data_IF_054619538374
#
_entry.id   IF_054619538374
#
_cell.length_a   1.000
_cell.length_b   1.000
_cell.length_c   1.000
_cell.angle_alpha   90.00
_cell.angle_beta   90.00
_cell.angle_gamma   90.00
#
_symmetry.space_group_name_H-M   'P 1'
#
loop_
_entity.id
_entity.type
_entity.pdbx_description
1 polymer ?
#
# COMPACT_ATOMS: atom_id res chain seq x y z
N UNK A 1 -32.60 -14.09 16.77
CA UNK A 1 -32.33 -12.42 17.34
C UNK A 1 -30.92 -12.43 17.32
N UNK A 2 -29.95 -12.29 16.06
CA UNK A 2 -28.68 -12.67 15.69
C UNK A 2 -28.09 -11.42 16.00
N UNK A 3 -27.31 -11.69 16.95
CA UNK A 3 -26.29 -10.45 16.87
C UNK A 3 -25.87 -9.47 16.23
N UNK A 4 -26.13 -8.49 15.98
CA UNK A 4 -25.37 -6.94 14.87
C UNK A 4 -24.04 -7.35 15.27
N UNK A 5 -23.19 -8.59 15.06
CA UNK A 5 -21.54 -8.37 15.15
C UNK A 5 -21.17 -7.04 14.53
N UNK A 6 -20.01 -6.27 15.53
CA UNK A 6 -19.73 -5.69 15.25
C UNK A 6 -19.15 -5.07 13.88
N UNK A 7 -19.58 -4.53 12.97
CA UNK A 7 -17.99 -4.61 11.77
C UNK A 7 -16.94 -3.90 12.55
N UNK A 8 -16.17 -4.10 12.50
CA UNK A 8 -14.87 -3.00 12.82
C UNK A 8 -14.32 -2.54 11.09
N UNK A 9 -13.78 -1.04 11.64
CA UNK A 9 -13.03 -0.57 10.66
C UNK A 9 -12.16 -1.47 9.60
N UNK A 10 -11.60 -2.22 10.35
CA UNK A 10 -10.23 -3.44 9.37
C UNK A 10 -11.80 -4.37 8.49
N UNK A 11 -12.37 -4.77 8.90
CA UNK A 11 -13.05 -5.78 8.11
C UNK A 11 -13.64 -4.29 6.70
N UNK A 12 -14.21 -3.57 7.21
CA UNK A 12 -14.41 -2.86 5.77
C UNK A 12 -13.71 -2.32 5.27
N UNK A 13 -12.32 -2.25 5.40
CA UNK A 13 -11.23 -1.95 4.77
C UNK A 13 -10.92 -3.34 4.04
N UNK A 14 -10.70 -4.32 4.62
CA UNK A 14 -10.87 -5.98 4.02
C UNK A 14 -11.51 -5.95 2.53
N UNK A 15 -12.75 -5.82 2.73
CA UNK A 15 -13.83 -5.95 2.13
C UNK A 15 -13.81 -4.73 1.26
N UNK A 16 -13.15 -3.51 1.36
CA UNK A 16 -13.00 -2.67 -0.02
C UNK A 16 -11.98 -3.33 -1.19
N UNK A 17 -11.39 -3.53 -0.16
CA UNK A 17 -9.85 -4.13 -1.00
C UNK A 17 -9.84 -5.58 -1.95
N UNK A 18 -10.95 -6.33 -1.38
CA UNK A 18 -11.76 -7.72 -2.01
C UNK A 18 -12.37 -7.22 -3.11
N UNK A 19 -13.17 -6.05 -2.99
CA UNK A 19 -13.87 -6.19 -4.34
C UNK A 19 -12.87 -5.09 -5.35
N UNK A 20 -12.19 -4.31 -4.82
CA UNK A 20 -11.32 -3.44 -5.80
C UNK A 20 -10.53 -4.73 -6.71
N UNK A 21 -10.05 -5.54 -6.09
CA UNK A 21 -9.42 -6.78 -6.37
C UNK A 21 -10.00 -7.74 -7.38
N UNK A 22 -11.00 -7.48 -6.96
CA UNK A 22 -12.06 -8.68 -7.89
C UNK A 22 -12.74 -7.70 -9.10
N UNK A 23 -12.80 -6.77 -9.10
CA UNK A 23 -13.14 -5.77 -10.26
C UNK A 23 -12.24 -5.80 -11.16
N UNK A 24 -10.50 -6.39 -10.84
CA UNK A 24 -9.29 -6.05 -11.58
C UNK A 24 -8.90 -7.72 -11.79
N UNK A 25 -10.11 -8.86 -11.47
CA UNK A 25 -9.45 -10.25 -11.83
C UNK A 25 -8.35 -10.62 -10.95
N UNK A 26 -8.17 -9.69 -9.60
CA UNK A 26 -7.01 -10.62 -8.95
C UNK A 26 -7.89 -11.04 -7.64
N UNK A 27 -7.43 -12.56 -7.66
CA UNK A 27 -7.99 -13.25 -6.52
C UNK A 27 -6.97 -13.21 -5.18
N UNK A 28 -7.83 -12.53 -4.51
CA UNK A 28 -6.47 -12.33 -3.40
C UNK A 28 -6.47 -13.70 -2.22
N UNK A 29 -7.09 -14.67 -2.23
CA UNK A 29 -6.91 -15.91 -1.39
C UNK A 29 -5.67 -16.80 -2.05
N UNK A 30 -5.41 -16.46 -3.15
CA UNK A 30 -4.18 -17.00 -4.33
C UNK A 30 -3.05 -15.76 -4.30
N UNK A 31 -3.25 -14.54 -4.47
CA UNK A 31 -2.34 -13.72 -4.59
C UNK A 31 -1.35 -13.75 -3.41
N UNK A 32 0.14 -12.99 -3.25
CA UNK A 32 1.14 -13.23 -2.93
C UNK A 32 0.80 -12.40 -1.82
N UNK A 33 1.51 -12.02 -0.47
CA UNK A 33 1.20 -11.60 0.41
C UNK A 33 1.58 -9.96 0.27
N UNK A 34 2.66 -9.54 -0.79
CA UNK A 34 2.80 -8.28 -1.00
C UNK A 34 1.77 -7.34 -1.73
N UNK A 35 0.97 -8.86 -3.01
CA UNK A 35 0.02 -8.08 -3.56
C UNK A 35 -1.06 -7.84 -2.47
N UNK A 36 -1.67 -8.96 -1.64
CA UNK A 36 -2.58 -8.69 -0.73
C UNK A 36 -2.33 -7.24 0.02
N UNK A 37 -1.08 -7.19 0.61
CA UNK A 37 -1.10 -5.65 1.54
C UNK A 37 -0.80 -4.48 0.33
N UNK A 38 -0.82 -4.24 -0.80
CA UNK A 38 -0.89 -3.90 -1.55
C UNK A 38 -2.82 -3.34 -1.93
N UNK A 39 -3.46 -4.19 -1.84
CA UNK A 39 -4.99 -4.16 -2.66
C UNK A 39 -5.48 -3.59 -1.30
N UNK A 40 -4.63 -3.89 0.29
CA UNK A 40 -5.52 -3.49 1.59
C UNK A 40 -5.45 -2.13 1.94
N UNK A 41 -3.78 -1.54 1.40
CA UNK A 41 -3.64 0.07 1.11
C UNK A 41 -4.28 0.21 0.54
N UNK A 42 -5.09 -0.01 -0.73
CA UNK A 42 -5.60 1.13 -1.70
C UNK A 42 -7.40 0.88 -1.21
N UNK A 43 -7.72 -0.37 -0.06
CA UNK A 43 -8.91 -0.17 0.74
C UNK A 43 -8.74 0.95 1.55
N UNK A 44 -8.34 1.26 2.50
CA UNK A 44 -7.61 1.63 3.42
C UNK A 44 -7.82 3.50 2.57
N UNK A 45 -6.75 3.48 1.66
CA UNK A 45 -6.75 4.92 1.13
C UNK A 45 -8.21 5.41 -0.03
N UNK A 46 -9.24 4.18 -0.15
CA UNK A 46 -10.37 4.94 -0.51
C UNK A 46 -11.06 5.34 0.84
N UNK A 47 -10.85 4.40 1.90
CA UNK A 47 -11.99 4.99 3.33
C UNK A 47 -11.22 6.42 3.19
N UNK A 48 -9.82 6.91 3.10
CA UNK A 48 -9.69 7.94 3.88
C UNK A 48 -9.73 9.49 2.76
N UNK A 49 -10.07 8.84 1.48
CA UNK A 49 -10.48 9.28 0.44
C UNK A 49 -11.83 10.01 0.78
N UNK A 50 -12.77 8.76 0.55
CA UNK A 50 -14.27 9.51 1.46
C UNK A 50 -14.95 9.79 2.79
N UNK A 51 -13.48 10.25 3.66
CA UNK A 51 -13.83 10.86 4.54
C UNK A 51 -13.07 11.79 4.31
N UNK A 52 -12.92 12.76 3.10
CA UNK A 52 -12.16 13.66 2.52
C UNK A 52 -10.54 14.06 3.20
N UNK A 53 -10.00 12.99 3.87
CA UNK A 53 -8.53 12.95 3.77
C UNK A 53 -7.60 12.56 3.13
N UNK A 54 -7.17 13.82 2.03
CA UNK A 54 -6.71 13.13 0.92
C UNK A 54 -4.77 12.87 1.53
N UNK A 55 -4.71 13.41 2.61
CA UNK A 55 -3.27 13.38 2.89
C UNK A 55 -2.58 11.94 3.55
N UNK A 56 -3.86 11.57 4.46
CA UNK A 56 -3.71 10.22 5.06
C UNK A 56 -3.71 8.84 3.56
N UNK A 57 -4.80 9.53 3.33
CA UNK A 57 -5.17 8.18 1.40
C UNK A 57 -3.42 8.39 0.83
N UNK A 58 -2.86 9.25 0.81
CA UNK A 58 -1.39 9.34 0.36
C UNK A 58 -0.64 8.56 1.20
N UNK A 59 -0.64 9.27 2.05
CA UNK A 59 0.74 8.53 3.02
C UNK A 59 0.66 6.87 2.90
N UNK A 60 -0.61 5.92 2.85
CA UNK A 60 -1.22 4.91 3.36
C UNK A 60 -0.62 3.96 1.99
N UNK A 61 -1.02 5.04 0.82
CA UNK A 61 -0.74 4.15 -0.93
C UNK A 61 1.06 4.37 -1.00
N UNK A 62 1.97 5.31 -0.05
CA UNK A 62 3.16 5.18 -0.12
C UNK A 62 3.72 3.94 -0.01
N UNK A 63 5.06 3.80 -1.25
CA UNK A 63 5.60 2.86 -0.73
C UNK A 63 6.55 2.64 -0.16
N UNK A 64 6.56 1.71 0.83
CA UNK A 64 7.91 1.55 1.73
C UNK A 64 9.22 1.91 1.08
N UNK A 65 9.43 2.23 0.66
CA UNK A 65 11.06 2.17 -0.11
C UNK A 65 11.89 1.63 0.81
N UNK A 66 12.33 0.99 0.51
CA UNK A 66 13.79 -0.05 1.12
C UNK A 66 14.55 1.19 0.87
N UNK A 67 15.27 1.42 2.27
CA UNK A 67 16.35 2.43 2.88
C UNK A 67 17.86 1.77 2.20
N UNK A 68 17.81 1.48 1.11
CA UNK A 68 19.36 0.57 0.13
C UNK A 68 18.59 1.40 -1.75
N UNK A 69 19.34 3.02 -1.32
CA UNK A 69 19.64 3.27 -2.87
C UNK A 69 20.34 4.62 -1.80
N UNK A 70 21.56 3.78 -1.68
CA UNK A 70 22.81 4.67 -1.80
C UNK A 70 23.51 4.77 -3.00
N UNK A 71 23.07 5.65 -4.03
CA UNK A 71 24.13 6.18 -5.05
C UNK A 71 25.56 5.71 -4.97
N UNK A 72 25.95 4.77 -5.43
CA UNK A 72 27.84 4.13 -4.99
C UNK A 72 27.90 5.46 -6.40
N UNK A 73 28.00 6.65 -5.38
CA UNK A 73 29.38 7.48 -6.24
C UNK A 73 30.66 6.92 -6.81
N UNK A 74 31.27 6.56 -7.90
CA UNK A 74 32.60 6.44 -7.37
C UNK A 74 33.54 7.02 -6.73
N UNK A 75 34.49 7.22 -6.46
CA UNK A 75 35.63 7.46 -5.90
C UNK A 75 35.59 8.35 -7.03
N UNK A 76 35.53 9.90 -6.83
CA UNK A 76 36.52 10.71 -8.03
C UNK A 76 37.80 10.65 -8.11
N UNK A 77 38.82 9.74 -9.27
CA UNK A 77 39.81 9.54 -9.26
C UNK A 77 40.65 10.42 -8.98
N UNK A 78 41.49 11.07 -8.42
CA UNK A 78 42.61 11.75 -8.40
C UNK A 78 42.79 11.66 -9.52
N UNK A 79 43.02 12.49 -10.43
CA UNK A 79 44.10 12.49 -11.45
C UNK A 79 44.76 13.75 -11.91
N UNK A 80 45.68 14.00 -10.18
CA UNK A 80 46.71 15.15 -10.35
C UNK A 80 47.80 14.26 -11.57
N UNK A 81 48.92 15.26 -12.52
CA UNK A 81 49.89 15.00 -13.06
C UNK A 81 49.16 14.96 -14.49
N UNK A 82 49.50 16.49 -15.42
CA UNK A 82 50.16 17.19 -15.85
C UNK A 82 50.21 18.32 -15.97
#
# INVERSE_FOLDING_TARGET
MDSLAGINFGDTVERTAHDLASMQGVHLANARPETVRLWEARGLALHHLAAGDMGEALKVMRPVRPLLAIPRQPPSAAKETT
#
